data_IF_981786108697
#
_entry.id   IF_981786108697
#
_cell.length_a   1.000
_cell.length_b   1.000
_cell.length_c   1.000
_cell.angle_alpha   90.00
_cell.angle_beta   90.00
_cell.angle_gamma   90.00
#
_symmetry.space_group_name_H-M   'P 1'
#
loop_
_entity.id
_entity.type
_entity.pdbx_description
1 polymer ?
#
# COMPACT_ATOMS: atom_id res chain seq x y z
N UNK A 1 6.15 -1.19 18.39
CA UNK A 1 5.20 -1.86 18.11
C UNK A 1 4.56 -0.43 18.55
N UNK A 2 4.18 0.30 19.84
CA UNK A 2 3.78 0.86 20.07
C UNK A 2 3.88 2.86 19.40
N UNK A 3 5.51 2.71 19.73
CA UNK A 3 6.34 3.72 18.28
C UNK A 3 5.87 3.65 17.27
N UNK A 4 5.31 2.96 16.63
CA UNK A 4 4.95 2.04 14.97
C UNK A 4 3.55 2.72 14.86
N UNK A 5 2.72 2.12 15.64
CA UNK A 5 1.22 2.72 16.00
C UNK A 5 1.43 4.40 16.25
N UNK A 6 2.24 4.78 16.71
CA UNK A 6 1.90 6.30 16.77
C UNK A 6 2.35 7.39 15.53
N UNK A 7 3.36 7.02 15.03
CA UNK A 7 4.09 7.30 13.63
C UNK A 7 2.99 7.15 12.60
N UNK A 8 2.58 5.88 12.74
CA UNK A 8 1.37 5.21 11.42
C UNK A 8 0.10 6.40 11.17
N UNK A 9 -0.08 6.85 10.12
CA UNK A 9 -0.84 7.65 9.74
C UNK A 9 -2.22 7.03 9.53
N UNK A 10 -2.83 7.09 10.49
CA UNK A 10 -4.54 6.37 10.55
C UNK A 10 -5.60 6.80 10.11
N UNK A 11 -4.96 8.16 9.62
CA UNK A 11 -5.70 8.89 8.26
C UNK A 11 -5.77 8.58 6.54
N UNK A 12 -4.28 8.00 6.47
CA UNK A 12 -4.17 7.41 5.46
C UNK A 12 -4.43 6.19 5.27
N UNK A 13 -5.46 5.38 5.87
CA UNK A 13 -6.21 4.42 5.56
C UNK A 13 -7.50 4.36 4.57
N UNK A 14 -7.50 3.23 3.89
CA UNK A 14 -8.48 3.53 2.99
C UNK A 14 -10.11 3.80 3.85
N UNK A 15 -10.56 2.96 5.27
CA UNK A 15 -11.70 3.35 5.59
C UNK A 15 -11.39 4.36 6.71
N UNK A 16 -10.44 4.83 6.67
CA UNK A 16 -10.70 5.96 7.94
C UNK A 16 -11.73 6.66 8.17
N UNK A 17 -11.96 7.45 9.09
CA UNK A 17 -13.20 8.64 9.44
C UNK A 17 -13.71 9.42 8.77
N UNK A 18 -11.82 9.84 8.81
CA UNK A 18 -11.65 11.63 8.41
C UNK A 18 -11.85 11.51 6.93
N UNK A 19 -12.28 10.46 6.05
CA UNK A 19 -12.47 10.03 4.48
C UNK A 19 -13.85 9.90 4.24
N UNK A 20 -14.94 10.22 5.71
CA UNK A 20 -16.35 9.91 5.38
C UNK A 20 -16.68 11.50 4.92
N UNK A 21 -17.91 11.09 3.58
CA UNK A 21 -18.50 10.02 3.25
C UNK A 21 -17.35 9.23 2.23
N UNK A 22 -17.51 7.76 2.39
CA UNK A 22 -16.71 7.19 1.39
C UNK A 22 -17.06 7.27 0.18
N UNK A 23 -15.98 7.12 -1.11
CA UNK A 23 -16.57 7.10 -2.39
C UNK A 23 -17.56 6.07 -2.58
N UNK A 24 -18.68 6.10 -3.38
CA UNK A 24 -19.95 5.49 -3.29
C UNK A 24 -19.46 4.18 -4.26
N UNK A 25 -20.27 3.31 -3.99
CA UNK A 25 -20.19 2.20 -4.44
C UNK A 25 -20.33 2.19 -5.95
N UNK A 26 -19.79 1.85 -6.59
CA UNK A 26 -19.51 2.10 -8.52
C UNK A 26 -20.52 1.19 -9.26
N UNK A 27 -21.00 2.06 -10.05
CA UNK A 27 -22.32 1.25 -10.91
C UNK A 27 -21.81 1.61 -12.64
N UNK A 28 -22.19 0.61 -13.48
CA UNK A 28 -21.99 0.84 -14.65
C UNK A 28 -20.73 0.64 -14.87
N UNK A 29 -19.90 1.14 -15.92
CA UNK A 29 -18.45 0.94 -16.59
C UNK A 29 -17.57 0.75 -15.70
N UNK A 30 -17.75 1.04 -14.21
CA UNK A 30 -16.37 1.12 -13.43
C UNK A 30 -16.90 -0.28 -12.38
N UNK A 31 -17.87 -1.02 -12.73
CA UNK A 31 -17.68 -2.61 -12.27
C UNK A 31 -16.71 -3.39 -13.32
N UNK A 32 -17.06 -3.49 -14.65
CA UNK A 32 -16.60 -3.97 -15.44
C UNK A 32 -14.85 -3.59 -15.35
N UNK A 33 -14.30 -2.52 -14.93
CA UNK A 33 -12.59 -1.73 -14.79
C UNK A 33 -12.36 -2.37 -13.29
N UNK A 34 -13.47 -2.38 -12.10
CA UNK A 34 -13.01 -3.24 -10.55
C UNK A 34 -12.86 -4.62 -11.00
N UNK A 35 -13.31 -5.75 -12.06
CA UNK A 35 -13.48 -6.90 -12.16
C UNK A 35 -12.31 -6.80 -12.68
N UNK A 36 -12.16 -6.07 -14.15
CA UNK A 36 -10.47 -6.32 -14.56
C UNK A 36 -9.55 -6.28 -13.69
N UNK A 37 -9.43 -5.62 -12.82
CA UNK A 37 -8.70 -4.92 -11.81
C UNK A 37 -8.51 -6.15 -10.65
N UNK A 38 -9.53 -6.85 -10.47
CA UNK A 38 -9.48 -8.24 -9.19
C UNK A 38 -9.64 -9.21 -10.49
N UNK A 39 -9.44 -9.83 -11.21
CA UNK A 39 -8.59 -10.54 -12.22
C UNK A 39 -7.18 -10.20 -12.28
N UNK A 40 -6.64 -8.82 -12.27
CA UNK A 40 -5.31 -8.84 -12.38
C UNK A 40 -4.82 -9.20 -10.81
N UNK A 41 -5.58 -8.95 -9.80
CA UNK A 41 -5.00 -9.50 -8.37
C UNK A 41 -5.30 -10.75 -8.22
N UNK A 42 -5.70 -11.52 -8.69
CA UNK A 42 -5.60 -12.89 -8.48
C UNK A 42 -4.63 -13.64 -9.00
N UNK A 43 -3.53 -13.31 -9.97
CA UNK A 43 -2.48 -13.94 -10.26
C UNK A 43 -1.45 -13.98 -9.75
N UNK A 44 -1.06 -15.05 -9.34
CA UNK A 44 -0.19 -15.59 -8.18
C UNK A 44 1.33 -15.96 -9.15
N UNK A 45 1.46 -15.51 -10.33
CA UNK A 45 2.95 -15.79 -10.69
C UNK A 45 3.82 -14.78 -10.75
N UNK A 46 3.37 -13.72 -10.82
CA UNK A 46 4.06 -12.46 -10.41
C UNK A 46 3.51 -11.28 -10.25
N UNK A 47 4.77 -10.73 -9.63
CA UNK A 47 4.67 -9.17 -8.95
C UNK A 47 3.60 -8.19 -9.77
N UNK A 48 2.59 -7.65 -9.47
CA UNK A 48 2.66 -6.27 -10.18
C UNK A 48 1.95 -5.10 -9.52
N UNK A 49 2.43 -3.79 -10.63
CA UNK A 49 2.12 -2.46 -10.55
C UNK A 49 0.61 -2.39 -11.00
N UNK A 50 -0.34 -2.31 -10.82
CA UNK A 50 -1.11 -1.73 -11.25
C UNK A 50 -1.60 -0.54 -10.99
N UNK A 51 -1.39 0.26 -12.19
CA UNK A 51 -2.01 2.06 -12.23
C UNK A 51 -3.04 2.56 -12.56
N UNK A 52 -3.75 2.98 -12.18
CA UNK A 52 -4.94 3.86 -12.25
C UNK A 52 -4.91 4.78 -12.77
N UNK A 53 -5.05 5.62 -14.01
CA UNK A 53 -4.75 6.72 -14.21
C UNK A 53 -5.96 7.61 -14.92
N UNK A 54 -5.73 9.01 -14.53
CA UNK A 54 -7.22 9.37 -15.62
C UNK A 54 -7.69 10.96 -15.21
N UNK A 55 -8.55 11.56 -15.66
CA UNK A 55 -8.82 12.92 -15.65
C UNK A 55 -9.73 13.25 -13.92
N UNK A 56 -9.85 14.14 -13.83
CA UNK A 56 -9.99 14.09 -12.01
C UNK A 56 -11.35 14.05 -12.05
N UNK A 57 -12.41 13.48 -10.91
CA UNK A 57 -13.44 13.16 -11.20
C UNK A 57 -13.99 12.03 -11.44
N UNK A 58 -13.11 11.16 -12.54
CA UNK A 58 -13.57 9.90 -13.07
C UNK A 58 -13.55 8.73 -11.66
N UNK A 59 -13.65 8.81 -10.78
CA UNK A 59 -13.91 7.84 -9.91
C UNK A 59 -12.33 6.74 -9.60
N UNK A 60 -11.61 7.46 -9.92
CA UNK A 60 -10.26 5.95 -9.49
C UNK A 60 -10.20 5.79 -8.27
N UNK A 61 -10.68 7.06 -6.77
CA UNK A 61 -10.63 6.76 -5.96
C UNK A 61 -11.79 5.76 -5.21
N UNK A 62 -12.78 5.89 -6.18
CA UNK A 62 -13.57 4.72 -5.84
C UNK A 62 -13.70 3.51 -6.17
N UNK A 63 -12.50 3.29 -7.37
CA UNK A 63 -12.35 1.79 -7.47
C UNK A 63 -11.05 1.43 -6.88
N UNK A 64 -10.31 2.11 -5.96
CA UNK A 64 -9.17 1.81 -4.87
C UNK A 64 -10.04 1.58 -3.56
N UNK A 65 -10.85 2.28 -3.64
CA UNK A 65 -12.07 2.11 -2.10
C UNK A 65 -12.42 0.83 -2.29
N UNK A 66 -12.96 -0.09 -3.57
CA UNK A 66 -13.51 -0.98 -3.36
C UNK A 66 -12.66 -2.13 -3.74
N UNK A 67 -11.74 -1.69 -4.41
CA UNK A 67 -10.93 -2.99 -4.09
C UNK A 67 -10.18 -2.80 -2.67
N UNK A 68 -9.66 -1.90 -2.08
CA UNK A 68 -9.45 -2.28 -0.69
C UNK A 68 -10.54 -3.15 0.64
N UNK A 69 -11.39 -2.61 0.14
CA UNK A 69 -12.83 -2.95 0.85
C UNK A 69 -12.96 -4.30 0.63
N UNK A 70 -12.51 -4.67 -0.78
CA UNK A 70 -12.71 -6.48 -0.96
C UNK A 70 -11.88 -7.52 -0.58
N UNK A 71 -10.71 -6.76 -1.13
CA UNK A 71 -9.48 -7.25 -0.61
C UNK A 71 -8.94 -7.61 1.18
N UNK A 72 -9.81 -6.83 1.95
CA UNK A 72 -9.80 -6.56 3.15
C UNK A 72 -10.94 -7.56 3.73
N UNK A 73 -11.52 -8.14 3.28
CA UNK A 73 -12.48 -9.29 3.16
C UNK A 73 -11.45 -10.58 3.27
N UNK A 74 -11.13 -10.43 1.65
CA UNK A 74 -10.58 -11.87 1.56
C UNK A 74 -9.50 -12.53 2.10
N UNK A 75 -9.14 -13.39 2.72
CA UNK A 75 -7.94 -14.50 2.89
C UNK A 75 -6.77 -14.77 1.73
N UNK A 76 -5.79 -14.64 2.53
CA UNK A 76 -4.94 -15.67 1.74
C UNK A 76 -4.73 -16.48 1.54
N UNK A 77 -5.28 -17.61 2.40
CA UNK A 77 -5.30 -19.25 2.04
C UNK A 77 -6.83 -19.28 2.84
N UNK A 78 -7.09 -20.31 2.27
CA UNK A 78 -8.63 -21.04 3.57
C UNK A 78 -8.78 -21.53 5.15
N UNK A 79 -7.64 -21.46 5.40
CA UNK A 79 -7.46 -21.86 6.27
C UNK A 79 -6.92 -21.08 7.55
N UNK A 80 -6.45 -20.44 6.92
CA UNK A 80 -6.56 -18.73 7.92
C UNK A 80 -7.50 -18.03 8.51
N UNK A 81 -8.07 -18.01 10.18
CA UNK A 81 -9.16 -17.01 10.15
C UNK A 81 -8.18 -15.76 9.99
N UNK A 82 -7.15 -14.96 10.38
CA UNK A 82 -7.39 -13.59 10.63
C UNK A 82 -6.30 -12.83 9.12
N UNK A 83 -5.71 -14.05 8.56
CA UNK A 83 -4.98 -12.93 7.26
C UNK A 83 -5.91 -12.31 6.20
N UNK A 84 -5.77 -11.55 5.87
CA UNK A 84 -6.09 -10.79 4.44
C UNK A 84 -5.57 -10.40 3.54
N UNK A 85 -5.60 -10.36 2.78
CA UNK A 85 -5.52 -9.86 1.43
C UNK A 85 -4.76 -8.61 1.68
N UNK A 86 -5.67 -7.71 1.81
CA UNK A 86 -5.04 -6.27 2.17
C UNK A 86 -3.94 -6.26 3.17
N UNK A 87 -2.69 -5.63 2.48
CA UNK A 87 -1.72 -5.91 3.61
C UNK A 87 -1.33 -4.43 3.60
N UNK A 88 -2.06 -3.38 3.31
CA UNK A 88 -1.95 -2.13 3.52
C UNK A 88 -2.76 -1.01 2.53
N UNK A 89 -2.68 0.15 2.71
CA UNK A 89 -3.59 1.13 2.26
C UNK A 89 -2.93 2.67 2.72
N UNK A 90 -2.69 3.29 1.66
CA UNK A 90 -2.33 4.76 2.02
C UNK A 90 -3.31 5.75 0.64
N UNK A 91 -3.30 6.96 1.59
CA UNK A 91 -4.28 7.52 0.61
C UNK A 91 -3.47 9.07 0.65
N UNK A 92 -2.68 9.84 -0.11
CA UNK A 92 -2.32 11.05 -0.42
C UNK A 92 -3.65 11.96 -0.14
N UNK A 93 -3.30 12.74 0.72
CA UNK A 93 -3.78 14.51 0.25
C UNK A 93 -2.77 15.23 0.93
N UNK A 94 -3.19 16.66 -0.11
CA UNK A 94 -2.14 17.68 -0.26
C UNK A 94 -2.81 18.32 1.34
N UNK A 95 -4.13 18.19 1.72
CA UNK A 95 -4.81 19.10 2.90
C UNK A 95 -4.02 18.98 4.50
N UNK A 96 -3.55 17.60 4.22
CA UNK A 96 -2.50 16.96 5.52
C UNK A 96 -1.25 16.17 5.15
N UNK A 97 -0.74 17.30 6.48
CA UNK A 97 0.35 17.30 6.77
C UNK A 97 1.51 15.79 6.42
N UNK A 98 0.92 14.83 6.83
CA UNK A 98 1.52 13.59 7.20
C UNK A 98 1.60 12.68 6.07
N UNK A 99 0.16 12.84 5.01
CA UNK A 99 -0.31 12.55 4.36
C UNK A 99 0.12 13.08 2.04
N UNK A 100 0.74 14.23 2.63
CA UNK A 100 1.10 15.07 1.80
C UNK A 100 2.80 14.73 1.18
N UNK A 101 3.51 14.32 2.12
CA UNK A 101 4.66 13.69 2.08
C UNK A 101 4.91 12.38 1.78
N UNK A 102 6.36 11.57 1.20
CA UNK A 102 6.42 10.21 1.63
C UNK A 102 7.13 9.40 2.82
N UNK A 103 7.14 10.67 3.54
CA UNK A 103 8.14 9.88 4.94
C UNK A 103 7.34 9.14 5.94
N UNK A 104 5.87 9.76 5.87
CA UNK A 104 5.20 8.46 6.51
C UNK A 104 5.15 6.81 5.81
N UNK A 105 5.07 7.09 4.57
CA UNK A 105 4.44 5.95 3.91
C UNK A 105 4.74 4.42 4.69
N UNK A 106 5.99 3.75 4.34
CA UNK A 106 6.44 2.83 4.77
C UNK A 106 6.28 2.06 5.83
N UNK A 107 6.11 3.70 7.20
CA UNK A 107 5.85 3.07 8.45
C UNK A 107 4.69 2.64 8.99
N UNK A 108 3.48 3.31 8.08
CA UNK A 108 2.21 3.38 8.00
C UNK A 108 1.94 1.97 7.69
N UNK A 109 2.36 1.99 6.28
CA UNK A 109 2.16 0.80 5.60
C UNK A 109 2.51 -0.99 6.72
N UNK A 110 3.63 -0.86 7.12
CA UNK A 110 4.51 -1.69 8.27
C UNK A 110 3.66 -1.67 8.89
N UNK A 111 3.04 -0.71 10.02
CA UNK A 111 1.95 -0.94 11.23
C UNK A 111 0.51 -1.86 10.50
N UNK A 112 0.36 -1.46 9.55
CA UNK A 112 -0.67 -1.97 8.74
C UNK A 112 -0.80 -3.54 8.90
N UNK A 113 0.49 -3.91 7.68
CA UNK A 113 1.06 -5.19 7.32
C UNK A 113 1.40 -6.34 8.54
N UNK A 114 1.70 -5.44 9.76
CA UNK A 114 2.31 -6.25 11.04
C UNK A 114 0.64 -6.66 12.27
N UNK A 115 -0.32 -5.38 11.43
CA UNK A 115 -1.35 -5.60 11.81
C UNK A 115 -2.37 -6.90 11.39
N UNK A 116 -2.06 -7.01 10.37
CA UNK A 116 -2.94 -7.96 9.59
C UNK A 116 -1.89 -9.45 9.35
N UNK A 117 -0.57 -9.25 9.67
CA UNK A 117 0.24 -10.42 9.72
C UNK A 117 1.08 -10.22 11.26
N UNK A 118 0.23 -10.81 12.51
CA UNK A 118 1.19 -10.36 14.21
C UNK A 118 1.97 -11.30 13.73
N UNK A 119 2.51 -12.30 13.10
CA UNK A 119 4.00 -12.92 13.25
C UNK A 119 4.97 -12.10 12.68
N UNK A 120 4.62 -10.91 12.16
CA UNK A 120 6.18 -10.56 11.87
C UNK A 120 6.35 -9.18 12.99
N UNK A 121 5.43 -8.67 13.88
CA UNK A 121 5.60 -8.19 14.74
C UNK A 121 6.75 -8.03 15.63
N UNK A 122 7.41 -9.23 15.91
CA UNK A 122 8.82 -9.19 16.66
C UNK A 122 9.73 -8.81 15.82
N UNK A 123 10.28 -8.67 14.57
CA UNK A 123 10.96 -8.32 13.32
C UNK A 123 10.90 -6.63 13.09
N UNK A 124 9.36 -6.43 12.63
CA UNK A 124 8.86 -4.84 12.79
C UNK A 124 10.10 -4.37 13.91
N UNK A 125 9.24 -4.82 14.82
CA UNK A 125 9.92 -4.55 16.22
C UNK A 125 11.54 -4.34 16.46
N UNK A 126 12.68 -5.28 16.13
CA UNK A 126 13.78 -5.71 15.96
C UNK A 126 14.34 -4.77 14.79
N UNK A 127 13.50 -4.33 13.98
CA UNK A 127 14.55 -3.26 13.16
C UNK A 127 14.30 -1.86 13.52
N UNK A 128 12.93 -1.46 14.25
CA UNK A 128 12.70 -0.17 14.89
C UNK A 128 13.78 -0.60 15.85
N UNK A 129 14.11 -0.96 17.16
CA UNK A 129 14.85 -1.16 17.87
C UNK A 129 16.43 -0.71 17.59
N UNK A 130 16.65 -1.04 16.36
CA UNK A 130 18.43 -1.81 15.98
C UNK A 130 18.28 0.26 15.39
N UNK A 131 17.29 0.20 15.19
CA UNK A 131 17.52 1.76 14.20
C UNK A 131 15.92 2.57 14.52
N UNK A 132 16.16 3.72 15.27
CA UNK A 132 14.73 3.92 15.92
C UNK A 132 14.89 5.14 14.72
N UNK A 133 15.79 5.48 14.27
CA UNK A 133 15.41 6.78 13.03
C UNK A 133 14.74 6.55 11.59
N UNK A 134 14.32 5.14 11.87
CA UNK A 134 13.41 4.86 10.51
C UNK A 134 12.17 5.13 10.89
N UNK A 135 11.61 5.72 12.13
CA UNK A 135 10.47 6.76 12.21
C UNK A 135 10.35 7.81 12.39
N UNK A 136 11.46 8.91 11.62
CA UNK A 136 11.45 10.16 11.50
C UNK A 136 11.16 10.19 9.97
N UNK A 137 10.29 11.10 9.80
CA UNK A 137 9.61 11.01 8.63
C UNK A 137 10.89 12.10 7.11
N UNK A 138 11.86 12.40 8.14
CA UNK A 138 13.31 12.74 7.10
C UNK A 138 14.03 12.08 6.70
N UNK A 139 13.83 10.73 7.40
CA UNK A 139 14.99 9.95 7.19
C UNK A 139 14.49 8.87 5.68
N UNK A 140 15.93 8.51 5.00
CA UNK A 140 15.96 8.11 3.60
C UNK A 140 14.78 7.46 3.69
N UNK A 141 14.33 7.11 2.57
CA UNK A 141 12.60 6.59 2.20
C UNK A 141 13.26 5.10 1.48
N UNK A 142 14.53 5.10 1.48
CA UNK A 142 15.55 3.60 0.96
C UNK A 142 15.20 3.09 2.39
N UNK A 143 16.25 3.39 3.04
CA UNK A 143 16.19 2.65 4.67
C UNK A 143 15.18 2.68 4.94
N UNK A 144 13.72 3.07 4.90
CA UNK A 144 12.32 3.02 5.31
C UNK A 144 11.90 1.80 4.61
N UNK A 145 12.45 1.59 3.76
CA UNK A 145 12.01 0.38 2.79
C UNK A 145 11.97 -0.76 2.70
N UNK A 146 13.71 -0.80 3.25
CA UNK A 146 14.32 -1.68 3.26
C UNK A 146 13.86 -2.64 4.47
N UNK A 147 14.27 -1.61 5.61
CA UNK A 147 13.96 -1.94 6.94
C UNK A 147 12.22 -2.40 7.49
N UNK A 148 11.31 -1.51 6.83
CA UNK A 148 10.30 -1.73 7.17
C UNK A 148 9.28 -2.26 5.95
N UNK A 149 9.13 -2.15 5.24
CA UNK A 149 8.93 -2.92 4.01
C UNK A 149 9.20 -4.11 3.62
N UNK A 150 10.41 -4.62 3.07
CA UNK A 150 11.45 -5.07 2.68
C UNK A 150 11.49 -6.54 3.51
N UNK A 151 12.14 -6.12 4.32
CA UNK A 151 12.24 -6.86 5.53
C UNK A 151 11.14 -7.80 6.21
N UNK A 152 10.23 -7.36 6.78
CA UNK A 152 8.57 -7.97 7.15
C UNK A 152 8.08 -8.46 5.55
N UNK A 153 8.36 -8.24 4.69
CA UNK A 153 8.00 -8.73 3.43
C UNK A 153 8.64 -10.39 3.55
N UNK A 154 9.90 -10.24 3.22
CA UNK A 154 10.86 -11.41 3.41
C UNK A 154 10.53 -12.62 4.37
N UNK A 155 9.94 -12.02 6.17
CA UNK A 155 9.45 -12.90 6.44
C UNK A 155 8.26 -13.96 6.68
N UNK A 156 7.77 -13.11 5.43
CA UNK A 156 6.79 -14.13 5.10
C UNK A 156 6.55 -14.59 3.80
N UNK A 157 7.84 -14.29 3.13
CA UNK A 157 7.93 -14.79 1.99
C UNK A 157 7.23 -16.91 2.00
N UNK A 158 7.98 -17.20 2.53
CA UNK A 158 7.68 -18.57 2.82
C UNK A 158 6.59 -19.07 3.56
N UNK A 159 5.72 -18.43 4.16
CA UNK A 159 4.63 -18.71 4.30
C UNK A 159 3.54 -18.63 3.97
N UNK A 160 3.78 -17.64 2.97
CA UNK A 160 2.65 -17.57 1.54
C UNK A 160 2.80 -17.87 0.33
N UNK A 161 3.51 -18.99 0.59
CA UNK A 161 4.29 -19.71 -0.63
C UNK A 161 2.93 -20.88 -1.21
N UNK A 162 2.23 -20.61 -2.14
CA UNK A 162 1.02 -21.01 -2.78
C UNK A 162 -0.11 -20.55 -2.29
N UNK A 163 -0.12 -19.37 -1.18
CA UNK A 163 -1.07 -18.32 -1.23
C UNK A 163 -1.43 -17.26 -2.36
N UNK A 164 -2.89 -16.78 -2.05
CA UNK A 164 -3.36 -15.48 -2.79
C UNK A 164 -2.20 -14.63 -2.61
N UNK A 165 -2.02 -14.00 -3.32
CA UNK A 165 -0.83 -12.53 -3.44
C UNK A 165 -1.68 -11.70 -2.12
N UNK A 166 -0.65 -10.50 -1.72
CA UNK A 166 -0.55 -9.14 -0.76
C UNK A 166 -1.25 -8.33 -1.83
N UNK A 167 -1.77 -7.55 -1.43
CA UNK A 167 -2.15 -6.20 -2.01
C UNK A 167 -2.15 -5.50 -1.51
N UNK A 168 -1.33 -4.09 -1.85
CA UNK A 168 -1.19 -2.64 -1.46
C UNK A 168 -2.22 -1.88 -2.10
N UNK A 169 -3.01 -1.09 -1.74
CA UNK A 169 -3.58 -0.08 -2.39
C UNK A 169 -3.29 1.26 -2.01
N UNK A 170 -2.78 2.15 -3.64
CA UNK A 170 -1.90 3.44 -3.06
C UNK A 170 -2.94 4.34 -4.09
N UNK A 171 -3.74 5.36 -3.07
CA UNK A 171 -4.49 6.43 -3.87
C UNK A 171 -4.04 7.62 -3.51
N UNK A 172 -4.55 8.28 -4.49
CA UNK A 172 -4.28 9.95 -4.85
C UNK A 172 -2.77 10.30 -4.89
N UNK A 173 -1.96 9.70 -5.86
CA UNK A 173 -0.37 10.19 -5.59
C UNK A 173 -0.47 11.38 -6.34
N UNK A 174 -0.98 11.92 -7.04
CA UNK A 174 -1.04 13.93 -7.10
C UNK A 174 -1.22 14.20 -6.17
N UNK A 175 -1.70 13.81 -4.77
CA UNK A 175 -1.22 14.64 -3.83
C UNK A 175 -0.55 14.45 -2.95
N UNK A 176 0.65 14.35 -4.00
CA UNK A 176 1.75 14.29 -2.68
C UNK A 176 2.51 15.58 -3.30
N UNK A 177 2.69 16.15 -2.53
CA UNK A 177 3.25 17.93 -2.61
C UNK A 177 4.71 18.08 -3.30
N UNK A 178 5.74 17.02 -3.25
CA UNK A 178 7.03 17.06 -3.89
C UNK A 178 6.85 16.19 -4.45
N UNK A 179 7.26 16.56 -5.99
CA UNK A 179 7.04 15.83 -6.76
C UNK A 179 8.30 14.53 -7.40
N UNK A 180 9.50 15.14 -6.87
CA UNK A 180 11.00 14.34 -6.03
C UNK A 180 10.62 13.20 -5.70
N UNK A 181 9.86 13.36 -4.62
CA UNK A 181 9.71 12.45 -3.27
C UNK A 181 9.08 11.48 -3.92
N UNK A 182 7.67 11.76 -4.71
CA UNK A 182 6.82 10.82 -5.00
C UNK A 182 7.43 9.58 -6.47
N UNK A 183 8.54 10.57 -7.00
CA UNK A 183 9.02 9.89 -8.02
C UNK A 183 10.09 8.75 -7.39
N UNK A 184 10.83 9.19 -6.21
CA UNK A 184 11.86 8.10 -5.87
C UNK A 184 10.46 7.30 -5.17
N UNK A 185 9.76 7.32 -4.71
CA UNK A 185 8.38 6.42 -4.26
C UNK A 185 8.17 5.43 -5.25
N UNK A 186 7.35 6.15 -6.41
CA UNK A 186 7.90 5.19 -7.07
C UNK A 186 8.57 4.34 -7.83
N UNK A 187 9.69 4.86 -8.13
CA UNK A 187 10.96 4.05 -8.24
C UNK A 187 11.25 3.21 -7.23
N UNK A 188 10.97 3.49 -5.74
CA UNK A 188 11.33 2.41 -5.03
C UNK A 188 10.03 0.97 -5.30
N UNK A 189 8.87 1.87 -5.47
CA UNK A 189 7.62 0.44 -5.41
C UNK A 189 7.87 -0.64 -6.76
N UNK A 190 8.22 0.51 -7.98
CA UNK A 190 8.72 -0.95 -9.17
C UNK A 190 9.84 -1.79 -8.64
N UNK A 191 10.99 -1.04 -7.77
CA UNK A 191 12.14 -1.91 -7.20
C UNK A 191 11.85 -3.19 -6.51
N UNK A 192 10.59 -3.08 -5.47
CA UNK A 192 9.77 -4.12 -5.02
C UNK A 192 9.92 -5.20 -5.87
N UNK A 193 8.77 -4.98 -7.04
CA UNK A 193 8.39 -6.10 -7.76
C UNK A 193 9.86 -6.71 -8.87
N UNK A 194 11.20 -6.80 -8.69
CA UNK A 194 11.65 -7.62 -9.05
C UNK A 194 12.56 -8.63 -8.25
N UNK A 195 12.22 -8.23 -7.02
CA UNK A 195 13.12 -8.96 -5.88
C UNK A 195 12.45 -10.24 -5.44
N UNK A 196 13.33 -11.50 -6.15
CA UNK A 196 12.98 -12.79 -5.74
C UNK A 196 12.66 -13.25 -4.72
N UNK A 197 13.54 -12.46 -3.92
CA UNK A 197 13.02 -13.23 -2.44
C UNK A 197 11.86 -12.38 -1.66
N UNK A 198 11.03 -12.14 -2.26
CA UNK A 198 9.94 -11.57 -1.96
C UNK A 198 8.34 -12.46 -2.26
N UNK A 199 7.32 -12.56 -1.03
CA UNK A 199 6.03 -12.69 -1.66
C UNK A 199 5.76 -12.52 -2.90
N UNK A 200 4.67 -12.90 -3.61
CA UNK A 200 4.19 -12.46 -4.72
C UNK A 200 3.03 -11.40 -3.76
N UNK A 201 3.34 -10.29 -4.63
CA UNK A 201 2.47 -8.93 -4.26
C UNK A 201 2.09 -8.42 -5.55
N UNK A 202 1.18 -7.71 -4.85
CA UNK A 202 0.38 -6.29 -6.01
C UNK A 202 0.16 -5.41 -5.29
N UNK A 203 0.57 -4.14 -6.29
CA UNK A 203 0.46 -2.88 -5.66
C UNK A 203 -0.61 -1.72 -6.75
N UNK A 204 -1.44 -1.23 -6.36
CA UNK A 204 -2.47 -0.72 -7.03
C UNK A 204 -2.21 1.00 -7.01
N UNK A 205 -1.99 1.66 -7.63
CA UNK A 205 -1.51 2.91 -7.73
C UNK A 205 -2.63 3.59 -8.30
N UNK A 206 -3.10 4.91 -7.60
CA UNK A 206 -4.08 5.95 -8.44
C UNK A 206 -3.28 7.43 -8.30
N UNK A 207 -3.43 7.76 -9.81
CA UNK A 207 -3.14 9.05 -9.53
C UNK A 207 -4.15 10.00 -11.18
N UNK A 208 -3.88 11.09 -10.91
CA UNK A 208 -4.29 12.16 -12.29
C UNK A 208 -3.68 12.63 -13.13
N UNK A 209 -4.34 12.31 -14.40
CA UNK A 209 -3.66 12.18 -15.48
C UNK A 209 -2.72 13.67 -15.98
N UNK A 210 -2.67 14.42 -14.95
CA UNK A 210 -1.60 15.85 -15.11
C UNK A 210 -0.30 15.21 -15.90
N UNK A 211 -0.09 15.95 -16.64
CA UNK A 211 1.17 15.66 -17.73
C UNK A 211 2.71 15.22 -16.92
N UNK A 212 2.78 14.86 -15.75
CA UNK A 212 3.71 14.45 -14.99
C UNK A 212 4.78 13.45 -14.51
N UNK A 213 3.52 12.28 -14.91
CA UNK A 213 3.76 11.08 -14.13
C UNK A 213 4.22 10.17 -15.54
N UNK A 214 4.31 10.41 -16.64
CA UNK A 214 4.55 9.90 -17.75
C UNK A 214 6.14 9.96 -17.88
N UNK A 215 6.97 10.71 -17.02
CA UNK A 215 8.90 11.25 -17.30
C UNK A 215 9.07 10.20 -16.14
N UNK A 216 8.47 9.60 -15.04
CA UNK A 216 8.88 9.17 -13.59
C UNK A 216 9.20 7.43 -13.99
#
# INVERSE_FOLDING_TARGET
WEKLSHVSVKGAEYDSRERQPHPRRLEGSWVDLTNCVHALLDDQEKNRLIWLHGAAGVGKSAVAFNVAERMKDLRTRKETINEKRLAGSFVFSRKHTKRSTTGYFFATLAYQLASTYPSIRSDTRGCIQSNPSLLDPDKSLRDQMDALFLQPLRMLRFRLNGCLPLVFVVDALHECTSKAELADLISLLAQVLHKPDLPVIHILLTSNSQTHIREA
#
